data_IF_309773595855
#
_entry.id   IF_309773595855
#
_cell.length_a   1.000
_cell.length_b   1.000
_cell.length_c   1.000
_cell.angle_alpha   90.00
_cell.angle_beta   90.00
_cell.angle_gamma   90.00
#
_symmetry.space_group_name_H-M   'P 1'
#
loop_
_entity.id
_entity.type
_entity.pdbx_description
1 polymer ?
#
# COMPACT_ATOMS: atom_id res chain seq x y z
N UNK A 1 -34.05 -2.50 18.78
CA UNK A 1 -33.32 -1.35 19.82
C UNK A 1 -32.44 -1.33 19.37
N UNK A 2 -31.88 -0.20 19.44
CA UNK A 2 -29.71 0.42 19.45
C UNK A 2 -29.35 1.21 20.33
N UNK A 3 -28.18 0.47 20.66
CA UNK A 3 -28.05 1.46 22.08
C UNK A 3 -27.59 2.77 21.36
N UNK A 4 -26.74 3.08 19.69
CA UNK A 4 -26.32 4.23 19.48
C UNK A 4 -26.59 4.33 17.99
N UNK A 5 -26.46 5.21 17.03
CA UNK A 5 -26.33 5.88 15.91
C UNK A 5 -25.05 6.41 15.25
N UNK A 6 -24.23 5.80 14.51
CA UNK A 6 -23.32 6.42 14.09
C UNK A 6 -23.21 6.79 12.22
N UNK A 7 -23.23 8.14 11.76
CA UNK A 7 -23.46 8.76 10.53
C UNK A 7 -22.11 8.75 10.28
N UNK A 8 -22.07 8.46 9.19
CA UNK A 8 -20.46 9.18 8.63
C UNK A 8 -21.15 9.28 6.82
N UNK A 9 -20.81 10.79 6.18
CA UNK A 9 -20.86 11.07 5.28
C UNK A 9 -19.54 10.56 4.22
N UNK A 10 -19.77 9.83 3.41
CA UNK A 10 -17.70 9.00 3.08
C UNK A 10 -18.36 10.11 1.77
N UNK A 11 -18.80 11.00 1.39
CA UNK A 11 -18.64 12.29 0.46
C UNK A 11 -17.46 13.25 0.61
N UNK A 12 -17.40 13.12 2.04
CA UNK A 12 -16.70 14.38 2.39
C UNK A 12 -15.95 13.41 3.56
N UNK A 13 -15.03 12.28 3.18
CA UNK A 13 -13.73 11.53 3.29
C UNK A 13 -12.41 12.31 2.47
N UNK A 14 -11.87 12.47 2.55
CA UNK A 14 -10.35 12.70 1.93
C UNK A 14 -9.53 11.26 1.90
N UNK A 15 -9.23 11.15 1.02
CA UNK A 15 -7.85 10.10 0.49
C UNK A 15 -7.45 10.13 1.57
N UNK A 16 -6.99 8.44 2.65
CA UNK A 16 -6.15 8.40 3.24
C UNK A 16 -4.93 7.70 3.25
N UNK A 17 -3.81 7.54 4.36
CA UNK A 17 -3.27 6.72 4.47
C UNK A 17 -3.00 5.98 5.48
N UNK A 18 -2.80 4.80 6.10
CA UNK A 18 -2.73 4.35 7.61
C UNK A 18 -0.70 4.09 7.49
N UNK A 19 -0.37 4.66 8.29
CA UNK A 19 1.31 4.23 8.84
C UNK A 19 1.04 2.64 9.91
N UNK A 20 2.53 2.42 9.65
CA UNK A 20 2.79 1.07 10.58
C UNK A 20 2.31 1.97 11.77
N UNK A 21 1.91 1.17 13.06
CA UNK A 21 2.03 -0.48 13.08
C UNK A 21 0.13 -0.66 13.39
N UNK A 22 -0.74 0.63 13.64
CA UNK A 22 -1.95 0.04 13.85
C UNK A 22 -2.97 1.06 12.83
N UNK A 23 -4.33 0.43 12.44
CA UNK A 23 -5.01 1.15 11.62
C UNK A 23 -5.56 2.65 11.97
N UNK A 24 -5.29 2.94 13.08
CA UNK A 24 -5.60 4.18 14.02
C UNK A 24 -4.54 5.12 13.64
N UNK A 25 -3.09 5.11 13.18
CA UNK A 25 -2.36 5.85 12.47
C UNK A 25 -2.33 5.61 11.35
N UNK A 26 -3.37 6.91 11.20
CA UNK A 26 -3.93 7.28 9.74
C UNK A 26 -4.50 8.49 9.38
N UNK A 27 -3.38 9.11 8.71
CA UNK A 27 -3.91 10.41 8.28
C UNK A 27 -4.11 10.75 6.70
N UNK A 28 -4.50 11.99 5.99
CA UNK A 28 -4.92 12.37 4.87
C UNK A 28 -3.22 12.27 4.29
N UNK A 29 -3.53 11.77 2.61
CA UNK A 29 -2.61 11.86 2.02
C UNK A 29 -2.16 13.29 2.02
N UNK A 30 -2.39 14.69 1.86
CA UNK A 30 -1.86 15.72 2.15
C UNK A 30 -0.81 15.98 2.99
N UNK A 31 -1.76 15.97 4.25
CA UNK A 31 -0.85 15.63 5.91
C UNK A 31 0.47 15.04 5.80
N UNK A 32 0.28 13.73 5.10
CA UNK A 32 1.35 12.69 5.31
C UNK A 32 2.12 13.33 4.20
N UNK A 33 2.28 13.58 2.93
CA UNK A 33 3.27 14.14 2.33
C UNK A 33 3.78 15.47 2.80
N UNK A 34 3.43 16.29 3.24
CA UNK A 34 3.50 17.76 4.14
C UNK A 34 4.43 17.44 5.45
N UNK A 35 4.18 16.49 5.91
CA UNK A 35 4.98 16.17 7.19
C UNK A 35 5.83 14.70 7.42
N UNK A 36 6.12 13.92 5.62
CA UNK A 36 6.35 12.83 5.89
C UNK A 36 7.63 12.20 6.60
N UNK A 37 8.57 13.33 7.06
CA UNK A 37 9.91 13.15 7.56
C UNK A 37 9.52 12.86 8.76
N UNK A 38 8.65 14.07 9.50
CA UNK A 38 8.51 13.84 11.03
C UNK A 38 7.73 12.72 11.38
N UNK A 39 6.82 11.91 10.84
CA UNK A 39 5.55 10.88 10.92
C UNK A 39 6.81 10.05 10.42
N UNK A 40 7.60 10.00 9.33
CA UNK A 40 8.27 8.83 9.46
C UNK A 40 9.47 8.48 10.44
N UNK A 41 10.07 9.70 11.16
CA UNK A 41 10.68 9.87 12.44
C UNK A 41 9.77 8.89 13.48
N UNK A 42 8.38 9.07 13.90
CA UNK A 42 8.11 8.65 14.82
C UNK A 42 7.63 7.08 14.74
N UNK A 43 7.45 6.32 13.66
CA UNK A 43 7.20 5.39 12.95
C UNK A 43 8.49 4.71 13.23
N UNK A 44 9.64 5.09 13.01
CA UNK A 44 10.91 4.53 13.12
C UNK A 44 10.92 4.22 14.83
N UNK A 45 10.82 5.36 15.64
CA UNK A 45 11.08 5.72 17.44
C UNK A 45 10.26 4.17 17.72
N UNK A 46 8.96 4.05 17.38
CA UNK A 46 8.17 2.58 17.66
C UNK A 46 8.33 1.67 17.34
N UNK A 47 8.95 1.19 15.91
CA UNK A 47 9.29 0.50 15.57
C UNK A 47 10.82 0.36 16.28
N UNK A 48 11.50 0.93 17.07
CA UNK A 48 12.67 0.37 18.04
C UNK A 48 12.49 0.17 18.85
N UNK A 49 11.21 0.29 19.93
CA UNK A 49 10.56 0.08 20.85
C UNK A 49 10.21 -1.48 20.78
N UNK A 50 9.30 -1.80 19.57
CA UNK A 50 8.91 -2.84 19.41
C UNK A 50 9.21 -4.02 19.30
N UNK A 51 10.64 -3.63 18.26
CA UNK A 51 11.48 -4.53 17.18
C UNK A 51 12.95 -3.82 17.82
N UNK A 52 13.40 -4.13 18.79
CA UNK A 52 14.66 -3.61 19.43
C UNK A 52 15.93 -3.89 18.26
N UNK A 53 15.68 -5.19 17.51
CA UNK A 53 17.00 -5.58 17.44
C UNK A 53 16.77 -5.58 15.59
N UNK A 54 15.53 -4.75 15.21
CA UNK A 54 15.62 -4.32 13.99
C UNK A 54 16.26 -2.99 13.26
N UNK A 55 17.03 -2.77 12.36
CA UNK A 55 17.06 -1.21 12.24
C UNK A 55 16.19 -0.65 11.00
N UNK A 56 15.61 -0.25 11.07
CA UNK A 56 14.92 0.45 9.84
C UNK A 56 15.27 2.03 9.58
N UNK A 57 15.05 2.07 8.39
CA UNK A 57 15.70 3.70 7.87
C UNK A 57 14.74 4.19 7.21
N UNK A 58 13.56 5.20 7.40
CA UNK A 58 12.46 5.41 6.90
C UNK A 58 12.73 6.71 6.45
N UNK A 59 13.29 7.36 6.88
CA UNK A 59 13.54 8.87 7.01
C UNK A 59 14.40 9.04 5.71
N UNK A 60 15.01 8.28 5.06
CA UNK A 60 16.00 8.18 3.96
C UNK A 60 14.91 8.05 2.77
N UNK A 61 13.84 7.44 2.98
CA UNK A 61 13.06 7.45 1.74
C UNK A 61 12.32 8.92 1.57
N UNK A 62 12.56 9.71 2.11
CA UNK A 62 12.07 10.87 2.09
C UNK A 62 12.94 11.59 1.62
N UNK A 63 12.80 12.34 0.26
CA UNK A 63 13.91 13.59 -0.94
C UNK A 63 13.21 14.20 -1.33
N UNK A 64 13.79 15.66 -1.35
CA UNK A 64 13.24 16.55 -1.99
C UNK A 64 11.54 16.67 -1.64
N UNK A 65 11.19 16.30 -0.46
CA UNK A 65 9.70 16.57 -0.15
C UNK A 65 8.97 15.78 -0.73
N UNK A 66 9.60 14.31 -1.27
CA UNK A 66 8.55 12.97 -2.07
C UNK A 66 8.89 12.56 -0.79
N UNK A 67 7.82 11.23 -0.88
CA UNK A 67 8.10 9.91 -0.25
C UNK A 67 8.65 9.29 -1.40
N UNK A 68 9.54 7.87 -1.32
CA UNK A 68 9.72 7.31 -2.49
C UNK A 68 9.53 5.35 -1.38
N UNK A 69 8.72 5.39 -1.99
CA UNK A 69 8.60 3.28 -2.09
C UNK A 69 9.09 2.27 -2.69
N UNK A 70 9.90 1.27 -1.92
CA UNK A 70 10.67 0.43 -3.02
C UNK A 70 9.46 -0.23 -3.55
N UNK A 71 7.81 -0.62 -3.29
CA UNK A 71 7.27 -1.62 -3.91
C UNK A 71 5.74 -1.07 -3.38
N UNK A 72 5.47 -1.69 -4.10
CA UNK A 72 3.14 -0.57 -4.53
C UNK A 72 3.16 -2.05 -4.31
N UNK A 73 1.19 -2.46 -3.82
CA UNK A 73 0.70 -3.55 -3.80
C UNK A 73 -0.61 -3.22 -4.09
N UNK A 74 -1.52 -3.31 -5.12
CA UNK A 74 -2.83 -3.53 -4.90
C UNK A 74 -3.14 -4.59 -4.53
N UNK A 75 -4.19 -5.34 -3.73
CA UNK A 75 -4.77 -6.54 -3.32
C UNK A 75 -5.63 -7.01 -2.73
N UNK A 76 -6.13 -7.80 -3.00
CA UNK A 76 -7.27 -8.56 -1.48
C UNK A 76 -8.28 -7.99 -1.60
N UNK A 77 -9.40 -8.35 -0.74
CA UNK A 77 -11.17 -8.58 -1.22
C UNK A 77 -11.06 -6.35 -0.73
N UNK A 78 -10.25 -5.70 -0.99
CA UNK A 78 -10.51 -4.19 -0.79
C UNK A 78 -9.81 -3.81 -2.34
N UNK A 79 -8.64 -3.87 -2.11
CA UNK A 79 -7.70 -3.32 -3.14
C UNK A 79 -7.90 -3.79 -4.43
N UNK A 80 -8.16 -5.11 -4.63
CA UNK A 80 -8.10 -5.66 -5.70
C UNK A 80 -9.73 -5.80 -6.59
N UNK A 81 -10.44 -4.93 -5.75
CA UNK A 81 -12.00 -5.12 -6.76
C UNK A 81 -11.99 -4.45 -7.87
N UNK A 82 -12.56 -4.43 -8.82
CA UNK A 82 -12.83 -3.77 -10.03
C UNK A 82 -12.67 -2.11 -10.08
N UNK A 83 -13.55 -1.28 -9.15
CA UNK A 83 -13.62 -0.23 -9.20
C UNK A 83 -11.78 0.22 -8.42
N UNK A 84 -11.31 -0.24 -7.80
CA UNK A 84 -10.27 0.25 -7.41
C UNK A 84 -9.23 -0.29 -8.21
N UNK A 85 -9.03 -0.86 -8.98
CA UNK A 85 -8.02 -1.37 -9.73
C UNK A 85 -8.54 -0.11 -11.07
N UNK A 86 -9.23 -0.24 -11.31
CA UNK A 86 -9.94 0.96 -13.12
C UNK A 86 -9.51 2.11 -12.19
N UNK A 87 -10.06 2.77 -11.17
CA UNK A 87 -9.29 4.16 -10.54
C UNK A 87 -7.72 4.40 -10.33
N UNK A 88 -7.26 2.68 -9.60
CA UNK A 88 -5.57 3.19 -9.82
C UNK A 88 -5.26 3.30 -11.50
N UNK A 89 -5.56 2.40 -12.39
CA UNK A 89 -4.89 2.49 -14.08
C UNK A 89 -5.34 3.92 -14.39
N UNK A 90 -6.82 4.95 -14.16
CA UNK A 90 -6.88 5.85 -14.50
C UNK A 90 -6.04 6.93 -13.77
N UNK A 91 -5.11 6.33 -12.64
CA UNK A 91 -4.17 7.23 -11.79
C UNK A 91 -2.96 7.28 -12.56
N UNK A 92 -2.51 6.02 -13.04
CA UNK A 92 -1.63 5.79 -14.00
C UNK A 92 -1.29 6.18 -14.98
N UNK A 93 -3.11 5.88 -15.94
CA UNK A 93 -2.47 6.63 -17.20
C UNK A 93 -1.84 7.85 -17.82
N UNK A 94 -0.85 7.37 -18.91
CA UNK A 94 0.39 8.12 -19.28
C UNK A 94 1.61 8.57 -18.12
N UNK A 95 1.36 7.30 -17.19
CA UNK A 95 2.19 7.49 -16.33
C UNK A 95 3.19 6.55 -16.28
N UNK A 96 4.40 6.50 -15.13
CA UNK A 96 5.19 5.29 -15.57
C UNK A 96 5.76 5.16 -14.09
N UNK A 97 6.09 4.14 -13.51
CA UNK A 97 6.46 3.66 -12.31
C UNK A 97 7.88 3.38 -12.20
N UNK A 98 8.59 3.60 -13.47
CA UNK A 98 10.12 4.20 -13.83
C UNK A 98 10.70 2.71 -14.28
N UNK A 99 11.93 2.99 -14.68
CA UNK A 99 12.74 1.58 -14.77
C UNK A 99 13.55 1.26 -13.67
N UNK A 100 13.37 1.60 -12.00
CA UNK A 100 14.20 1.15 -11.02
C UNK A 100 14.13 0.40 -10.39
N UNK A 101 14.10 -0.07 -9.01
CA UNK A 101 13.79 -1.10 -8.32
C UNK A 101 12.71 -1.09 -7.83
N UNK A 102 11.61 0.01 -8.11
CA UNK A 102 9.94 0.21 -7.51
C UNK A 102 9.30 -1.28 -8.44
N UNK A 103 8.56 -2.22 -7.68
CA UNK A 103 7.59 -2.58 -8.03
C UNK A 103 6.09 -2.32 -7.55
N UNK A 104 5.49 -2.52 -8.91
CA UNK A 104 3.58 -2.24 -8.68
C UNK A 104 3.22 -3.31 -9.20
N UNK A 105 2.94 -4.46 -7.66
CA UNK A 105 2.34 -5.58 -8.15
C UNK A 105 0.18 -5.67 -7.90
N UNK A 106 -0.44 -5.63 -9.07
CA UNK A 106 -1.93 -6.07 -8.70
C UNK A 106 -2.41 -7.25 -8.89
N UNK A 107 -3.13 -7.61 -7.60
CA UNK A 107 -3.76 -8.98 -7.97
C UNK A 107 -5.79 -8.65 -7.61
N UNK A 108 -6.09 -8.76 -8.70
CA UNK A 108 -7.64 -8.79 -8.88
C UNK A 108 -8.34 -9.81 -8.16
N UNK A 109 -9.26 -9.06 -7.63
CA UNK A 109 -9.46 -10.20 -6.47
C UNK A 109 -10.41 -11.48 -7.08
N UNK A 110 -10.61 -11.90 -8.20
CA UNK A 110 -11.16 -12.86 -8.76
C UNK A 110 -10.74 -13.06 -9.59
N UNK A 111 -11.00 -14.18 -10.62
CA UNK A 111 -10.72 -14.84 -11.80
C UNK A 111 -12.09 -13.33 -12.71
N UNK A 112 -12.95 -13.40 -12.42
CA UNK A 112 -13.89 -12.67 -13.36
C UNK A 112 -13.46 -11.02 -13.07
N UNK A 113 -13.22 -10.52 -12.13
CA UNK A 113 -12.60 -9.18 -12.21
C UNK A 113 -11.22 -8.91 -12.98
N UNK A 114 -11.00 -9.59 -12.88
CA UNK A 114 -9.60 -10.15 -14.31
C UNK A 114 -9.69 -9.93 -15.43
N UNK A 115 -10.79 -10.79 -15.46
CA UNK A 115 -11.36 -11.34 -16.80
C UNK A 115 -11.62 -9.76 -17.45
N UNK A 116 -12.76 -8.97 -16.87
CA UNK A 116 -13.67 -8.07 -16.84
C UNK A 116 -12.22 -6.86 -17.54
N UNK A 117 -11.28 -6.33 -16.62
CA UNK A 117 -10.20 -5.52 -16.51
C UNK A 117 -9.61 -5.80 -17.80
N UNK A 118 -9.55 -6.61 -17.67
CA UNK A 118 -8.76 -7.22 -19.73
C UNK A 118 -9.66 -7.10 -20.82
N UNK A 119 -10.94 -6.83 -20.63
CA UNK A 119 -12.04 -6.92 -21.59
C UNK A 119 -11.80 -5.24 -21.79
N UNK A 120 -11.73 -4.33 -20.99
CA UNK A 120 -12.11 -3.19 -20.97
C UNK A 120 -10.79 -2.24 -21.33
N UNK A 121 -9.75 -3.11 -21.55
CA UNK A 121 -8.35 -2.54 -21.40
C UNK A 121 -7.61 -1.83 -20.55
N UNK A 122 -7.73 -1.90 -18.73
CA UNK A 122 -7.62 -1.29 -17.58
C UNK A 122 -6.28 -2.49 -17.39
N UNK A 123 -6.03 -3.49 -17.87
CA UNK A 123 -5.18 -4.64 -17.78
C UNK A 123 -3.70 -3.89 -18.53
N UNK A 124 -4.15 -3.81 -20.02
CA UNK A 124 -2.83 -3.20 -20.79
C UNK A 124 -2.89 -1.61 -20.26
N UNK A 125 -3.81 -0.76 -19.44
CA UNK A 125 -3.22 0.40 -19.16
C UNK A 125 -2.23 0.40 -18.14
N UNK A 126 -2.75 -0.77 -17.29
CA UNK A 126 -1.53 -0.50 -15.86
C UNK A 126 -0.13 -1.49 -16.42
N UNK A 127 -0.24 -2.24 -17.54
CA UNK A 127 1.12 -2.92 -18.15
C UNK A 127 1.84 -2.01 -18.63
N UNK A 128 1.54 -0.99 -19.50
CA UNK A 128 1.85 0.18 -19.91
C UNK A 128 2.73 1.08 -19.06
N UNK A 129 2.15 1.07 -18.14
CA UNK A 129 2.18 2.22 -16.30
C UNK A 129 3.69 0.99 -15.82
N UNK A 130 3.94 -0.06 -16.13
CA UNK A 130 4.77 -0.37 -15.76
C UNK A 130 4.53 -1.91 -14.78
N UNK A 131 3.29 -1.73 -14.60
CA UNK A 131 2.35 -2.91 -12.97
C UNK A 131 2.96 -4.40 -13.68
N UNK A 132 2.71 -5.07 -12.91
CA UNK A 132 3.20 -6.71 -12.83
C UNK A 132 1.63 -7.07 -12.46
N UNK A 133 0.77 -7.59 -13.32
CA UNK A 133 -0.58 -8.39 -13.34
C UNK A 133 -0.25 -9.87 -12.43
N UNK A 134 -0.87 -10.07 -11.27
CA UNK A 134 -0.58 -11.29 -11.11
C UNK A 134 -2.11 -12.07 -10.96
N UNK A 135 -1.93 -13.34 -10.69
CA UNK A 135 -3.28 -14.33 -10.45
C UNK A 135 -3.97 -13.92 -9.40
N UNK A 136 -4.98 -14.03 -8.93
CA UNK A 136 -6.18 -13.99 -8.12
C UNK A 136 -5.15 -14.74 -6.47
N UNK A 137 -5.13 -13.81 -5.73
CA UNK A 137 -4.47 -14.58 -4.42
C UNK A 137 -3.99 -13.31 -3.13
N UNK A 138 -4.87 -14.45 -2.09
CA UNK A 138 -4.90 -13.50 -1.10
C UNK A 138 -3.55 -12.79 -0.66
N UNK A 139 -2.44 -13.83 -0.75
CA UNK A 139 -1.20 -13.83 0.01
C UNK A 139 -0.54 -12.40 0.53
N UNK A 140 -0.48 -11.82 -0.18
CA UNK A 140 -0.19 -10.43 0.16
C UNK A 140 -0.55 -9.68 1.33
N UNK A 141 -1.79 -10.16 1.55
CA UNK A 141 -2.30 -9.13 2.44
C UNK A 141 -2.03 -9.64 3.64
N UNK A 142 -1.32 -10.77 4.07
CA UNK A 142 -1.23 -11.79 5.01
C UNK A 142 0.58 -12.01 5.12
N UNK A 143 1.42 -11.41 3.81
CA UNK A 143 2.61 -11.85 4.13
C UNK A 143 3.15 -12.57 3.36
N UNK A 144 2.72 -13.40 2.30
CA UNK A 144 2.95 -14.54 1.18
C UNK A 144 2.79 -13.95 -0.18
N UNK A 145 3.92 -14.55 -1.13
CA UNK A 145 3.75 -13.59 -2.20
C UNK A 145 5.17 -12.54 -2.52
N UNK A 146 4.58 -11.44 -2.65
CA UNK A 146 5.49 -9.91 -2.62
C UNK A 146 5.53 -9.20 -1.19
N UNK A 147 6.45 -9.53 -0.83
CA UNK A 147 7.51 -9.53 0.43
C UNK A 147 8.63 -8.26 -0.26
N UNK A 148 8.57 -7.24 0.67
CA UNK A 148 9.03 -6.20 0.57
C UNK A 148 10.36 -6.31 0.81
N UNK A 149 12.05 -6.29 0.02
CA UNK A 149 13.03 -5.84 0.79
C UNK A 149 13.66 -5.77 2.13
N UNK A 150 14.60 -6.00 3.07
CA UNK A 150 15.04 -5.68 4.03
C UNK A 150 15.22 -4.22 4.18
N UNK A 151 14.89 -3.52 4.96
CA UNK A 151 14.12 -1.67 5.17
C UNK A 151 13.39 -1.25 3.60
N UNK A 152 12.98 -2.03 3.12
CA UNK A 152 11.82 -1.80 2.33
C UNK A 152 10.52 -0.90 2.54
N UNK A 153 10.39 0.21 2.10
CA UNK A 153 9.27 0.88 2.00
C UNK A 153 8.13 0.52 0.96
N UNK A 154 6.85 -0.55 1.64
CA UNK A 154 5.91 -0.92 0.56
C UNK A 154 4.44 -0.24 0.91
N UNK A 155 4.35 0.26 -0.10
CA UNK A 155 2.62 1.26 -0.32
C UNK A 155 1.45 0.01 -0.37
N UNK A 156 0.69 0.22 0.18
CA UNK A 156 -0.07 -0.87 -0.12
C UNK A 156 -1.72 -0.79 0.04
N UNK A 157 -2.34 -1.08 -1.05
CA UNK A 157 -3.93 -0.71 -1.46
C UNK A 157 -4.82 -2.46 -0.83
N UNK A 158 -4.52 -2.35 0.43
CA UNK A 158 -4.90 -4.28 1.00
C UNK A 158 -5.98 -3.86 2.28
N UNK A 159 -6.41 -4.86 3.03
CA UNK A 159 -6.99 -4.84 4.36
C UNK A 159 -6.74 -4.31 4.93
N UNK A 160 -4.93 -4.59 5.67
CA UNK A 160 -4.90 -4.50 6.80
C UNK A 160 -3.16 -3.67 6.82
N UNK A 161 -3.23 -3.49 8.17
CA UNK A 161 -1.24 -3.03 8.75
C UNK A 161 -0.73 -3.53 9.70
N UNK A 162 -1.17 -4.42 10.52
CA UNK A 162 -1.13 -5.26 11.53
C UNK A 162 0.43 -5.09 11.44
N UNK A 163 1.77 -5.41 12.00
CA UNK A 163 3.16 -6.23 12.54
C UNK A 163 3.32 -7.39 11.85
N UNK A 164 4.43 -7.53 10.86
CA UNK A 164 4.41 -8.71 10.61
C UNK A 164 3.47 -9.42 9.63
N UNK A 165 2.76 -8.48 9.08
CA UNK A 165 1.83 -8.81 8.19
C UNK A 165 2.22 -9.78 6.46
N UNK A 166 3.63 -8.98 6.86
CA UNK A 166 4.89 -9.37 5.40
C UNK A 166 5.57 -10.23 5.09
N UNK A 167 5.12 -11.34 6.07
CA UNK A 167 6.02 -12.41 6.14
C UNK A 167 6.78 -12.25 6.86
N UNK A 168 7.36 -11.49 7.15
CA UNK A 168 8.81 -10.71 7.39
C UNK A 168 8.77 -11.59 9.69
N UNK A 169 10.05 -11.77 9.71
CA UNK A 169 9.88 -12.22 11.14
C UNK A 169 10.28 -11.12 12.07
N UNK A 170 10.20 -10.42 13.49
CA UNK A 170 10.49 -9.83 14.21
C UNK A 170 11.79 -9.67 13.78
N UNK A 171 12.31 -8.81 13.53
CA UNK A 171 14.35 -8.27 13.55
C UNK A 171 14.70 -8.32 11.78
N UNK A 172 13.54 -8.49 10.72
CA UNK A 172 14.15 -8.75 9.68
C UNK A 172 14.16 -6.99 8.98
N UNK A 173 13.49 -6.08 9.59
CA UNK A 173 13.73 -4.79 9.30
C UNK A 173 12.70 -4.22 7.78
N UNK A 174 11.72 -4.76 7.71
CA UNK A 174 10.64 -4.12 6.67
C UNK A 174 9.44 -3.64 7.40
N UNK A 175 9.16 -2.14 6.57
CA UNK A 175 7.75 -1.94 6.71
C UNK A 175 7.04 -1.62 5.68
#
# INVERSE_FOLDING_TARGET
YYDSLIEIDLSEMESMIALPFHPSNAYTIHEFVKNADELLAGVEEEAKKKFPKCHFDLRSKVRGGKVYADQGIIAGCAGGMFDSIDEAAAILRDQSTGDGYFSLSVYPTSVPVSLELTKIGVTEELLRAGAVIKPSFCGPCFGAGDVPANNGLSLRHTTRNFPNREGSKPGEGQL
#
